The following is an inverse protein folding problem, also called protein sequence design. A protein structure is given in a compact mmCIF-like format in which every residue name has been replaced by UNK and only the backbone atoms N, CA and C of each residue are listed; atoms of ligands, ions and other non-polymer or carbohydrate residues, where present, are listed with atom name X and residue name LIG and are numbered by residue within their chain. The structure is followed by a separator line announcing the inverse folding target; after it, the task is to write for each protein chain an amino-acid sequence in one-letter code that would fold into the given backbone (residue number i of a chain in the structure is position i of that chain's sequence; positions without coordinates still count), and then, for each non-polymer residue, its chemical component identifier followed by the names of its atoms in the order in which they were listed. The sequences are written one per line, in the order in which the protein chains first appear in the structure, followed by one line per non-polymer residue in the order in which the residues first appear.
data_IF_513480782976
#
_entry.id   IF_513480782976
#
_cell.length_a   1.000
_cell.length_b   1.000
_cell.length_c   1.000
_cell.angle_alpha   90.00
_cell.angle_beta   90.00
_cell.angle_gamma   90.00
#
_symmetry.space_group_name_H-M   'P 1'
#
loop_
_entity.id
_entity.type
_entity.pdbx_description
1 polymer ?
#
# COMPACT_ATOMS: atom_id res chain seq x y z
N UNK A 1 -51.06 -24.09 4.94
CA UNK A 1 -52.79 -22.80 4.06
C UNK A 1 -52.93 -21.75 5.93
N UNK A 2 -52.61 -20.97 5.43
CA UNK A 2 -53.38 -19.98 6.70
C UNK A 2 -52.46 -18.76 6.35
N UNK A 3 -52.66 -17.78 5.89
CA UNK A 3 -52.10 -16.64 5.87
C UNK A 3 -52.54 -15.74 6.71
N UNK A 4 -52.00 -15.04 7.59
CA UNK A 4 -52.65 -13.97 8.65
C UNK A 4 -52.24 -12.99 8.50
N UNK A 5 -53.06 -11.89 7.95
CA UNK A 5 -53.13 -10.58 7.45
C UNK A 5 -53.28 -10.27 9.36
N UNK A 6 -52.72 -9.57 9.67
CA UNK A 6 -53.11 -7.73 11.06
C UNK A 6 -52.61 -6.53 10.52
N UNK A 7 -53.91 -5.72 10.56
CA UNK A 7 -53.96 -4.20 9.94
C UNK A 7 -53.80 -3.09 10.73
N UNK A 8 -53.14 -2.13 10.16
CA UNK A 8 -53.40 -0.92 10.97
C UNK A 8 -53.01 -0.38 12.32
N UNK A 9 -51.98 0.76 12.37
CA UNK A 9 -52.40 1.77 13.39
C UNK A 9 -51.29 3.00 12.80
N UNK A 10 -52.25 4.24 12.15
CA UNK A 10 -51.81 5.26 11.61
C UNK A 10 -52.21 6.55 12.60
N UNK A 11 -50.77 7.16 13.20
CA UNK A 11 -50.76 8.31 13.93
C UNK A 11 -50.38 9.28 13.83
N UNK A 12 -50.85 10.39 12.90
CA UNK A 12 -50.36 11.84 12.72
C UNK A 12 -50.32 12.24 13.77
N UNK A 13 -49.04 13.28 13.99
CA UNK A 13 -49.42 14.45 14.84
C UNK A 13 -48.25 15.65 14.50
N UNK A 14 -49.36 16.31 13.43
CA UNK A 14 -48.58 17.74 13.34
C UNK A 14 -48.79 19.00 13.95
N UNK A 15 -47.76 19.57 14.19
CA UNK A 15 -47.44 20.51 14.95
C UNK A 15 -46.94 21.69 14.30
N UNK A 16 -47.75 22.97 14.36
CA UNK A 16 -47.76 23.89 13.17
C UNK A 16 -47.27 25.35 14.56
N UNK A 17 -46.37 25.89 14.26
CA UNK A 17 -46.59 27.62 14.03
C UNK A 17 -45.88 27.86 15.13
N UNK A 18 -44.87 28.96 14.73
CA UNK A 18 -44.81 30.50 16.15
C UNK A 18 -43.22 30.75 15.56
N UNK A 19 -43.09 32.03 14.88
CA UNK A 19 -42.07 32.52 14.28
C UNK A 19 -42.48 34.16 14.99
N UNK A 20 -41.27 34.24 15.58
CA UNK A 20 -41.30 35.74 15.88
C UNK A 20 -39.78 36.09 16.04
N UNK A 21 -39.48 37.03 15.51
CA UNK A 21 -37.90 37.82 14.73
C UNK A 21 -37.62 38.63 16.00
N UNK A 22 -36.04 38.87 15.76
CA UNK A 22 -35.30 40.00 16.07
C UNK A 22 -34.79 39.73 17.84
N UNK A 23 -33.21 39.33 18.06
CA UNK A 23 -32.82 40.64 18.80
C UNK A 23 -31.33 40.38 18.13
N UNK A 24 -30.53 41.33 18.35
CA UNK A 24 -28.72 41.55 17.20
C UNK A 24 -28.59 42.21 19.23
N UNK A 25 -27.42 40.71 19.20
CA UNK A 25 -26.29 41.20 20.11
C UNK A 25 -24.70 40.91 19.20
N UNK A 26 -24.93 41.54 18.84
CA UNK A 26 -23.27 41.78 18.52
C UNK A 26 -22.43 40.89 19.33
N UNK A 27 -21.58 39.83 19.44
CA UNK A 27 -20.53 39.38 20.12
C UNK A 27 -19.21 39.15 19.23
N UNK A 28 -18.43 39.83 19.26
CA UNK A 28 -16.92 40.42 19.31
C UNK A 28 -16.64 39.33 19.77
N UNK A 29 -16.22 38.13 19.80
CA UNK A 29 -15.70 36.55 19.82
C UNK A 29 -14.99 36.21 19.21
N UNK A 30 -13.44 36.96 19.09
CA UNK A 30 -12.42 36.35 17.62
C UNK A 30 -11.79 34.96 18.76
N UNK A 31 -12.81 33.89 18.28
CA UNK A 31 -12.15 32.56 18.68
C UNK A 31 -11.31 32.35 17.52
N UNK A 32 -9.99 31.90 17.68
CA UNK A 32 -9.49 31.18 16.59
C UNK A 32 -9.80 29.82 16.05
N UNK A 33 -10.48 30.09 14.91
CA UNK A 33 -9.86 28.40 14.14
C UNK A 33 -9.10 27.62 14.68
N UNK A 34 -9.41 26.62 14.74
CA UNK A 34 -8.05 25.65 15.27
C UNK A 34 -6.93 25.38 14.00
N UNK A 35 -6.21 26.20 13.79
CA UNK A 35 -5.44 26.30 12.66
C UNK A 35 -4.57 24.77 12.47
N UNK A 36 -5.08 23.79 12.52
CA UNK A 36 -4.61 22.41 12.44
C UNK A 36 -5.24 21.50 11.49
N UNK A 37 -5.80 21.95 10.94
CA UNK A 37 -6.36 21.06 9.38
C UNK A 37 -4.67 20.86 7.71
N UNK A 38 -3.81 21.45 8.65
CA UNK A 38 -2.88 21.38 7.49
C UNK A 38 -1.41 20.36 8.16
N UNK A 39 -1.04 19.72 7.11
CA UNK A 39 0.12 18.81 7.16
C UNK A 39 -0.60 17.55 8.18
N UNK A 40 -1.15 17.07 7.10
CA UNK A 40 -0.49 15.24 6.84
C UNK A 40 1.05 15.47 5.62
N UNK A 41 2.10 15.65 6.59
CA UNK A 41 3.09 16.06 5.49
C UNK A 41 3.03 15.03 4.42
N UNK A 42 3.48 15.86 2.95
CA UNK A 42 3.38 14.97 1.48
C UNK A 42 5.15 14.39 2.19
N UNK A 43 5.22 13.09 1.58
CA UNK A 43 6.32 12.53 1.70
C UNK A 43 6.97 13.32 0.81
N UNK A 44 6.39 14.02 -0.30
CA UNK A 44 7.02 14.53 -1.88
C UNK A 44 7.85 16.11 -1.17
N UNK A 45 9.31 16.08 -1.35
CA UNK A 45 9.67 16.94 -0.77
C UNK A 45 9.32 18.55 -1.48
N UNK A 46 9.37 19.39 -0.68
CA UNK A 46 9.01 20.96 -1.09
C UNK A 46 9.65 21.50 -2.07
N UNK A 47 11.29 21.43 -1.88
CA UNK A 47 12.11 21.57 -3.16
C UNK A 47 11.91 20.84 -4.49
N UNK A 48 11.90 22.08 -5.46
CA UNK A 48 10.96 21.37 -6.87
C UNK A 48 12.43 20.14 -7.69
N UNK A 49 13.64 20.82 -7.50
CA UNK A 49 14.78 19.46 -7.59
C UNK A 49 14.50 18.18 -6.71
N UNK A 50 14.63 18.48 -5.59
CA UNK A 50 14.40 16.97 -4.56
C UNK A 50 12.38 16.49 -4.89
N UNK A 51 12.13 17.06 -5.54
CA UNK A 51 10.61 16.75 -5.61
C UNK A 51 10.42 15.71 -7.11
N UNK A 52 11.63 16.11 -8.05
CA UNK A 52 11.59 15.88 -9.48
C UNK A 52 12.45 14.51 -9.28
N UNK A 53 13.25 14.32 -8.24
CA UNK A 53 14.50 13.06 -8.16
C UNK A 53 13.31 12.39 -7.33
N UNK A 54 12.75 12.78 -6.71
CA UNK A 54 11.45 11.39 -5.91
C UNK A 54 10.36 10.80 -6.92
N UNK A 55 9.86 11.79 -7.76
CA UNK A 55 9.12 11.62 -8.55
C UNK A 55 9.68 10.51 -10.02
N UNK A 56 10.92 10.81 -10.24
CA UNK A 56 11.22 10.24 -10.94
C UNK A 56 11.73 8.89 -10.40
N UNK A 57 12.28 8.43 -9.25
CA UNK A 57 12.41 7.15 -8.57
C UNK A 57 10.90 6.65 -8.82
N UNK A 58 9.86 6.95 -8.78
CA UNK A 58 8.83 6.51 -8.82
C UNK A 58 8.03 5.82 -9.65
N UNK A 59 7.96 7.34 -10.94
CA UNK A 59 8.08 6.69 -12.73
C UNK A 59 8.58 7.56 -13.29
N UNK A 60 9.81 6.49 -13.50
CA UNK A 60 10.78 6.99 -14.58
C UNK A 60 10.57 7.48 -15.84
N UNK A 61 10.75 8.63 -16.36
CA UNK A 61 11.03 9.67 -17.72
C UNK A 61 12.02 9.31 -18.38
N UNK A 62 13.37 9.56 -17.70
CA UNK A 62 14.49 9.46 -18.63
C UNK A 62 14.88 8.02 -18.41
N UNK A 63 15.77 8.00 -19.38
CA UNK A 63 16.59 6.64 -19.73
C UNK A 63 17.67 6.44 -19.46
N UNK A 64 18.55 5.16 -19.18
CA UNK A 64 19.78 4.83 -18.57
C UNK A 64 20.98 5.86 -19.28
N UNK A 65 20.93 6.24 -20.75
CA UNK A 65 20.86 6.16 -21.93
C UNK A 65 22.00 8.11 -22.52
N UNK A 66 21.27 8.26 -21.41
CA UNK A 66 21.13 10.07 -21.65
C UNK A 66 20.36 10.57 -22.58
N UNK A 67 19.86 10.19 -22.81
CA UNK A 67 18.82 10.71 -24.32
C UNK A 67 17.40 10.97 -24.04
N UNK A 68 16.93 11.11 -22.55
CA UNK A 68 15.85 11.29 -21.65
C UNK A 68 15.68 13.15 -21.52
N UNK A 69 15.04 13.63 -21.11
CA UNK A 69 14.78 15.17 -20.49
C UNK A 69 15.24 15.65 -19.12
N UNK A 70 15.96 16.52 -18.93
CA UNK A 70 16.82 16.63 -17.83
C UNK A 70 15.93 16.15 -16.54
N UNK A 71 16.13 15.54 -15.18
CA UNK A 71 15.02 15.65 -14.51
C UNK A 71 15.46 17.29 -13.86
N UNK A 72 13.66 17.35 -13.83
CA UNK A 72 13.59 18.56 -13.29
C UNK A 72 13.14 19.68 -14.30
N UNK A 73 13.43 19.64 -15.60
CA UNK A 73 13.52 20.44 -16.86
C UNK A 73 11.58 20.49 -16.87
N UNK A 74 11.01 21.57 -17.84
CA UNK A 74 9.96 21.62 -18.26
C UNK A 74 9.34 20.74 -19.62
N UNK A 75 10.55 20.10 -20.20
CA UNK A 75 9.98 18.71 -21.07
C UNK A 75 10.24 17.30 -20.10
N UNK A 76 10.74 17.41 -18.89
CA UNK A 76 10.18 16.27 -18.13
C UNK A 76 9.07 16.19 -17.48
N UNK A 77 8.78 17.36 -16.88
CA UNK A 77 7.67 17.89 -16.40
C UNK A 77 6.57 17.57 -17.18
N UNK A 78 6.58 17.76 -18.18
CA UNK A 78 5.52 17.53 -19.01
C UNK A 78 5.40 16.09 -19.65
N UNK A 79 6.45 15.64 -20.22
CA UNK A 79 6.51 14.10 -20.36
C UNK A 79 5.95 13.13 -19.06
N UNK A 80 6.58 13.46 -17.69
CA UNK A 80 5.77 12.78 -16.34
C UNK A 80 4.17 13.07 -16.71
N UNK A 81 3.57 14.38 -16.95
CA UNK A 81 2.65 14.41 -17.06
C UNK A 81 1.64 13.86 -17.98
N UNK A 82 1.63 14.06 -19.29
CA UNK A 82 1.28 12.89 -19.68
C UNK A 82 1.73 11.74 -19.72
N UNK A 83 2.75 10.99 -19.19
CA UNK A 83 2.39 9.39 -18.67
C UNK A 83 1.82 9.31 -17.64
N UNK A 84 1.68 9.96 -16.74
CA UNK A 84 0.45 10.10 -16.35
C UNK A 84 -1.08 11.02 -15.90
N UNK A 85 -1.16 10.79 -17.19
CA UNK A 85 -2.74 11.40 -17.84
C UNK A 85 -3.10 12.88 -17.02
N UNK A 86 -2.21 13.63 -16.56
CA UNK A 86 -2.58 14.97 -16.09
C UNK A 86 -2.19 16.06 -16.86
N UNK A 87 -3.85 16.63 -17.00
CA UNK A 87 -3.88 17.68 -18.07
C UNK A 87 -3.43 19.26 -16.46
N UNK A 88 -2.63 20.64 -16.90
CA UNK A 88 -2.54 21.51 -16.33
C UNK A 88 -1.05 21.87 -16.91
N UNK A 89 -0.78 23.33 -16.37
CA UNK A 89 1.12 23.66 -16.45
C UNK A 89 1.59 22.95 -15.69
N UNK A 90 2.77 22.11 -16.54
CA UNK A 90 3.53 21.52 -15.63
C UNK A 90 4.33 22.41 -14.74
N UNK A 91 4.78 22.14 -13.72
CA UNK A 91 5.20 22.89 -12.01
C UNK A 91 4.92 23.20 -11.33
N UNK A 92 3.14 23.68 -11.90
CA UNK A 92 2.70 24.23 -10.94
C UNK A 92 1.96 23.37 -9.51
N UNK A 93 1.47 24.33 -8.75
CA UNK A 93 1.15 23.70 -7.41
C UNK A 93 0.26 22.72 -7.79
N UNK A 94 -0.95 22.86 -8.39
CA UNK A 94 -2.23 22.48 -9.08
C UNK A 94 -1.59 20.92 -9.33
N UNK A 95 -0.62 21.02 -10.11
CA UNK A 95 -0.14 19.53 -11.20
C UNK A 95 0.78 18.87 -10.33
N UNK A 96 1.48 19.50 -9.64
CA UNK A 96 1.86 18.89 -8.69
C UNK A 96 1.96 18.03 -7.91
N UNK A 97 0.23 18.49 -6.99
CA UNK A 97 -0.87 17.68 -5.70
C UNK A 97 -1.17 16.85 -6.69
N UNK A 98 -1.50 16.84 -8.31
CA UNK A 98 -1.84 15.92 -9.22
C UNK A 98 -1.05 14.74 -9.02
N UNK A 99 0.49 14.58 -9.69
CA UNK A 99 1.23 14.22 -9.74
C UNK A 99 1.34 13.14 -8.46
N UNK A 100 1.41 14.22 -7.22
CA UNK A 100 1.94 13.48 -5.96
C UNK A 100 0.82 12.70 -5.47
N UNK A 101 -0.68 12.86 -5.96
CA UNK A 101 -1.22 11.89 -5.55
C UNK A 101 -1.74 10.67 -6.29
N UNK A 102 -1.39 10.71 -8.19
CA UNK A 102 -1.09 9.87 -8.79
C UNK A 102 0.17 8.58 -8.48
N UNK A 103 1.29 9.50 -8.17
CA UNK A 103 2.36 8.70 -7.65
C UNK A 103 2.20 7.62 -6.82
N UNK A 104 0.94 8.34 -5.38
CA UNK A 104 1.17 7.92 -4.01
C UNK A 104 0.26 6.62 -4.58
N UNK A 105 -0.84 6.76 -5.45
CA UNK A 105 -1.75 5.79 -5.61
C UNK A 105 -1.38 4.64 -6.10
N UNK A 106 -0.29 5.07 -7.08
CA UNK A 106 0.26 4.12 -8.26
C UNK A 106 1.58 3.52 -7.48
N UNK A 107 1.84 3.54 -6.28
CA UNK A 107 2.81 2.91 -5.02
C UNK A 107 2.09 1.60 -4.53
N UNK A 108 0.87 1.54 -4.80
CA UNK A 108 0.33 0.32 -4.76
C UNK A 108 -0.54 -0.55 -5.90
N UNK A 109 -0.57 0.08 -6.91
CA UNK A 109 -0.93 -0.85 -8.68
C UNK A 109 0.06 -1.34 -9.10
N UNK A 110 -0.18 -2.35 -9.92
CA UNK A 110 0.45 -2.83 -10.90
C UNK A 110 0.71 -1.81 -11.78
N UNK A 111 2.16 -2.19 -12.95
CA UNK A 111 2.11 -1.50 -14.01
C UNK A 111 0.79 -1.61 -14.92
N UNK A 112 0.97 -1.05 -16.05
CA UNK A 112 -0.36 -1.37 -16.89
C UNK A 112 -0.20 -2.41 -17.71
N UNK A 113 0.82 -3.29 -17.53
CA UNK A 113 1.36 -5.05 -18.38
C UNK A 113 1.54 -5.86 -17.47
N UNK A 114 0.95 -5.48 -16.30
CA UNK A 114 1.32 -6.54 -15.38
C UNK A 114 -0.08 -7.39 -14.87
N UNK A 115 -0.07 -8.63 -15.40
CA UNK A 115 -1.30 -9.49 -15.00
C UNK A 115 -0.45 -10.56 -13.99
N UNK A 116 -1.69 -10.58 -12.93
CA UNK A 116 -1.64 -11.80 -11.99
C UNK A 116 -2.35 -12.65 -12.08
N UNK A 117 -1.94 -13.88 -11.96
CA UNK A 117 -3.12 -14.78 -11.67
C UNK A 117 -3.20 -15.58 -10.22
N UNK A 118 -4.27 -15.78 -9.37
CA UNK A 118 -3.74 -16.16 -8.10
C UNK A 118 -3.70 -17.40 -8.48
N UNK A 119 -2.89 -18.07 -7.78
CA UNK A 119 -2.73 -20.02 -7.65
C UNK A 119 -3.07 -20.16 -6.46
N UNK A 120 -2.64 -19.72 -5.06
CA UNK A 120 -2.83 -20.24 -4.24
C UNK A 120 -3.27 -18.97 -2.98
N UNK A 121 -4.33 -18.77 -2.07
CA UNK A 121 -4.18 -18.04 -0.74
C UNK A 121 -4.29 -18.28 0.43
N UNK A 122 -3.43 -18.01 0.85
CA UNK A 122 -3.19 -18.50 2.59
C UNK A 122 -3.73 -17.36 3.30
N UNK A 123 -4.53 -17.71 4.18
CA UNK A 123 -4.80 -16.67 5.61
C UNK A 123 -4.38 -17.74 7.08
N UNK A 124 -3.69 -17.17 7.83
CA UNK A 124 -3.09 -18.05 8.76
C UNK A 124 -2.90 -17.04 10.09
N UNK A 125 -2.95 -17.67 11.09
CA UNK A 125 -2.14 -17.14 12.67
C UNK A 125 -0.74 -17.98 12.65
N UNK A 126 0.08 -16.53 12.40
CA UNK A 126 1.53 -17.31 12.43
C UNK A 126 2.40 -16.57 14.28
N UNK A 127 3.36 -17.16 14.35
CA UNK A 127 4.39 -16.85 15.48
C UNK A 127 5.26 -16.09 14.55
N UNK A 128 5.85 -15.23 15.00
CA UNK A 128 7.06 -14.11 14.88
C UNK A 128 8.37 -14.83 14.94
N UNK A 129 9.20 -15.97 14.06
CA UNK A 129 10.15 -16.15 14.67
C UNK A 129 11.23 -15.57 14.59
N UNK A 130 11.58 -14.37 13.75
CA UNK A 130 12.59 -13.20 14.22
C UNK A 130 12.88 -12.85 12.58
N UNK A 131 14.11 -12.16 12.56
CA UNK A 131 14.73 -11.42 11.10
C UNK A 131 16.28 -12.30 11.42
N UNK A 132 16.65 -13.14 9.81
CA UNK A 132 18.02 -13.06 9.89
C UNK A 132 18.39 -12.62 8.52
N UNK A 133 19.71 -13.00 8.05
CA UNK A 133 20.30 -12.68 7.19
C UNK A 133 20.41 -13.73 6.04
N UNK A 134 20.13 -13.34 4.79
CA UNK A 134 19.56 -14.37 3.81
C UNK A 134 20.88 -14.38 2.85
N UNK A 135 21.48 -15.24 2.02
CA UNK A 135 22.80 -14.72 1.17
C UNK A 135 22.13 -16.51 0.20
N UNK A 136 22.09 -15.48 -1.00
CA UNK A 136 22.05 -15.92 -2.51
C UNK A 136 22.89 -17.23 -2.75
N UNK A 137 22.69 -18.13 -3.00
CA UNK A 137 23.82 -19.26 -3.68
C UNK A 137 24.00 -19.82 -5.24
N UNK A 138 23.06 -19.13 -5.58
CA UNK A 138 23.02 -18.75 -7.07
C UNK A 138 23.80 -18.89 -7.47
N UNK A 139 24.24 -18.93 -8.84
CA UNK A 139 25.88 -19.61 -9.60
C UNK A 139 25.72 -18.41 -10.91
N UNK A 140 25.01 -17.15 -10.85
CA UNK A 140 25.31 -16.33 -11.43
C UNK A 140 26.28 -15.20 -11.08
N UNK A 141 26.99 -14.49 -11.98
CA UNK A 141 28.12 -13.56 -12.06
C UNK A 141 27.90 -12.55 -10.70
N UNK A 142 26.27 -12.30 -10.50
CA UNK A 142 26.23 -11.29 -9.51
C UNK A 142 25.81 -11.95 -8.41
N UNK A 143 25.71 -13.05 -8.39
CA UNK A 143 25.29 -13.60 -6.98
C UNK A 143 26.87 -13.87 -5.68
N UNK A 144 26.98 -13.31 -4.81
CA UNK A 144 25.44 -13.52 -4.16
C UNK A 144 25.67 -11.76 -3.48
N UNK A 145 26.79 -10.55 -3.78
CA UNK A 145 26.13 -9.65 -3.48
C UNK A 145 26.32 -8.44 -3.72
N UNK A 146 25.60 -8.72 -5.79
CA UNK A 146 24.93 -7.89 -6.63
C UNK A 146 23.66 -8.32 -6.79
N UNK A 147 23.09 -9.72 -6.44
CA UNK A 147 21.70 -10.34 -7.11
C UNK A 147 20.47 -9.72 -7.23
N UNK A 148 20.59 -9.01 -5.80
CA UNK A 148 18.94 -8.17 -5.02
C UNK A 148 18.11 -9.67 -4.61
N UNK A 149 18.71 -10.81 -4.55
CA UNK A 149 18.36 -11.71 -4.23
C UNK A 149 19.19 -12.58 -2.62
N UNK A 150 19.51 -11.76 -2.07
CA UNK A 150 20.52 -11.98 -0.83
C UNK A 150 19.53 -10.63 0.11
N UNK A 151 19.55 -10.97 1.24
CA UNK A 151 19.70 -9.35 2.63
C UNK A 151 18.93 -10.07 3.44
N UNK A 152 17.67 -9.32 4.26
CA UNK A 152 17.34 -9.71 5.36
C UNK A 152 16.03 -10.18 4.98
N UNK A 153 15.80 -11.43 5.95
CA UNK A 153 14.51 -12.29 5.90
C UNK A 153 13.77 -12.37 7.45
N UNK A 154 12.19 -12.35 7.14
CA UNK A 154 11.77 -12.54 8.34
C UNK A 154 10.98 -13.56 8.15
N UNK A 155 11.37 -14.36 9.50
CA UNK A 155 10.38 -16.09 9.37
C UNK A 155 9.54 -16.08 10.28
N UNK A 156 8.15 -16.50 9.55
CA UNK A 156 7.08 -16.91 10.11
C UNK A 156 6.31 -17.76 10.52
N UNK A 157 6.58 -18.67 11.44
CA UNK A 157 6.20 -20.38 11.59
C UNK A 157 4.57 -20.51 12.08
N UNK A 158 3.80 -21.01 11.16
CA UNK A 158 2.28 -20.92 10.94
C UNK A 158 1.96 -22.01 11.74
N UNK A 159 0.97 -21.19 13.03
CA UNK A 159 0.35 -21.98 14.08
C UNK A 159 -0.65 -22.51 13.32
N UNK A 160 -1.89 -21.76 12.75
CA UNK A 160 -2.94 -22.22 12.02
C UNK A 160 -3.45 -21.60 10.75
N UNK A 161 -4.25 -22.61 10.15
CA UNK A 161 -4.54 -21.65 8.87
C UNK A 161 -6.28 -21.44 9.15
N UNK A 162 -6.92 -20.20 8.68
CA UNK A 162 -7.85 -19.98 8.89
C UNK A 162 -8.78 -19.70 7.39
N UNK A 163 -7.99 -19.96 6.71
CA UNK A 163 -8.74 -20.16 5.52
C UNK A 163 -7.57 -20.25 4.66
N UNK A 164 -7.86 -21.34 3.18
CA UNK A 164 -6.62 -21.65 2.14
C UNK A 164 -7.56 -21.98 1.19
N UNK A 165 -7.05 -21.07 -0.44
CA UNK A 165 -7.58 -21.90 -1.45
C UNK A 165 -6.51 -21.86 -2.39
N UNK A 166 -6.73 -22.91 -3.39
CA UNK A 166 -5.79 -23.21 -4.47
C UNK A 166 -6.84 -23.18 -5.32
N UNK A 167 -7.25 -22.50 -6.52
CA UNK A 167 -8.48 -22.56 -7.66
C UNK A 167 -7.99 -23.87 -8.21
N UNK A 168 -6.66 -24.21 -8.54
CA UNK A 168 -6.15 -24.88 -9.70
C UNK A 168 -4.81 -25.83 -9.58
N UNK A 169 -4.29 -26.60 -10.05
CA UNK A 169 -3.44 -27.41 -9.73
C UNK A 169 -1.86 -26.71 -9.60
N UNK A 170 -2.04 -25.18 -9.92
CA UNK A 170 -0.67 -24.93 -9.37
C UNK A 170 -0.76 -23.96 -8.13
N UNK A 171 0.36 -23.80 -7.66
CA UNK A 171 -0.15 -22.69 -6.27
C UNK A 171 0.64 -23.62 -4.82
N UNK A 172 1.39 -23.15 -4.07
CA UNK A 172 1.84 -23.47 -3.34
C UNK A 172 1.06 -24.46 -1.75
N UNK A 173 1.07 -25.18 -1.18
CA UNK A 173 0.03 -26.04 -0.63
C UNK A 173 0.20 -25.64 0.84
N UNK A 174 -0.26 -25.68 1.76
CA UNK A 174 -0.22 -25.28 3.17
C UNK A 174 1.23 -25.51 3.58
N UNK A 175 1.85 -24.52 4.03
CA UNK A 175 2.80 -24.72 4.65
C UNK A 175 3.22 -24.68 6.09
N UNK A 176 4.03 -24.91 6.85
CA UNK A 176 4.46 -25.15 8.62
C UNK A 176 4.98 -23.77 8.84
N UNK A 177 6.23 -22.84 7.85
CA UNK A 177 6.66 -21.91 7.65
C UNK A 177 6.70 -21.00 6.33
N UNK A 178 6.51 -19.28 6.66
CA UNK A 178 6.52 -18.36 5.75
C UNK A 178 7.74 -17.66 5.57
N UNK A 179 8.51 -17.28 4.57
CA UNK A 179 9.67 -16.66 4.56
C UNK A 179 9.75 -15.86 3.22
N UNK A 180 9.96 -14.49 4.24
CA UNK A 180 10.29 -13.38 2.95
C UNK A 180 11.41 -12.49 3.09
N UNK A 181 12.14 -12.53 1.95
CA UNK A 181 12.49 -11.31 2.09
C UNK A 181 12.22 -10.16 2.05
N UNK A 182 11.94 -8.99 2.88
CA UNK A 182 12.08 -8.03 3.32
C UNK A 182 12.64 -6.88 2.36
N UNK A 183 14.35 -6.78 2.43
CA UNK A 183 15.25 -6.06 1.84
C UNK A 183 16.32 -7.06 1.58
N UNK A 184 16.63 -6.13 0.32
CA UNK A 184 17.66 -6.86 -0.33
C UNK A 184 19.20 -6.37 0.10
N UNK A 185 19.81 -6.95 -0.26
CA UNK A 185 21.77 -6.25 -0.57
C UNK A 185 21.83 -5.21 -1.01
N UNK A 186 21.27 -5.01 -1.73
CA UNK A 186 21.25 -3.52 -2.43
C UNK A 186 20.49 -2.19 -1.29
N UNK A 187 19.82 -2.74 -0.46
CA UNK A 187 19.12 -2.01 0.47
C UNK A 187 17.60 -1.54 -0.49
N UNK A 188 17.34 -2.30 -1.32
CA UNK A 188 16.16 -1.90 -2.22
C UNK A 188 14.88 -2.63 -0.93
N UNK A 189 14.11 -1.94 -0.45
CA UNK A 189 12.59 -2.92 -0.03
C UNK A 189 12.23 -3.98 -1.79
N UNK A 190 11.55 -5.33 -0.71
CA UNK A 190 10.97 -6.03 -1.56
C UNK A 190 9.40 -6.39 -0.91
N UNK A 191 8.82 -5.65 -0.10
CA UNK A 191 7.82 -5.81 0.15
C UNK A 191 7.27 -3.97 0.17
N UNK A 192 5.85 -3.91 0.35
CA UNK A 192 5.24 -2.48 0.37
C UNK A 192 5.64 -2.02 1.76
N UNK A 193 6.44 -0.39 2.05
CA UNK A 193 6.67 0.05 3.36
C UNK A 193 6.11 -0.03 4.74
N UNK A 194 4.68 -0.05 4.36
CA UNK A 194 3.75 -0.76 5.25
C UNK A 194 3.79 -1.93 6.16
N UNK A 195 4.27 -2.88 5.29
CA UNK A 195 4.11 -4.00 5.34
C UNK A 195 5.97 -4.61 6.16
N UNK A 196 7.05 -3.70 5.53
CA UNK A 196 8.16 -3.80 6.31
C UNK A 196 8.37 -3.36 7.55
N UNK A 197 7.53 -1.90 7.52
CA UNK A 197 7.59 -1.38 8.85
C UNK A 197 7.03 -2.09 9.87
N UNK A 198 6.00 -2.82 9.47
CA UNK A 198 5.18 -3.77 10.41
C UNK A 198 6.16 -4.66 10.90
N UNK A 199 6.91 -5.43 10.21
CA UNK A 199 7.70 -6.59 10.46
C UNK A 199 8.61 -5.67 11.02
N UNK A 200 9.11 -4.71 11.09
CA UNK A 200 11.03 -4.14 11.92
C UNK A 200 10.05 -3.83 13.22
N UNK A 201 8.54 -3.73 13.49
CA UNK A 201 8.45 -3.65 14.47
C UNK A 201 8.08 -4.81 15.76
N UNK A 202 7.97 -5.73 15.01
CA UNK A 202 7.57 -7.09 15.47
C UNK A 202 8.89 -7.81 16.69
N UNK A 203 8.49 -8.13 17.42
CA UNK A 203 9.29 -8.97 18.17
C UNK A 203 9.33 -10.61 18.60
N UNK A 204 10.49 -11.34 18.26
CA UNK A 204 10.42 -12.75 17.67
C UNK A 204 9.49 -13.60 19.25
N UNK A 205 8.27 -14.10 18.77
CA UNK A 205 7.48 -14.40 19.77
C UNK A 205 6.18 -13.91 19.54
N UNK A 206 6.00 -13.03 18.86
CA UNK A 206 4.59 -12.38 18.58
C UNK A 206 3.44 -13.08 17.78
N UNK A 207 2.26 -12.75 18.39
CA UNK A 207 1.23 -13.99 17.11
C UNK A 207 1.19 -12.66 16.33
N UNK A 208 0.66 -12.82 14.64
CA UNK A 208 0.21 -11.87 14.01
C UNK A 208 -0.63 -12.95 12.99
N UNK A 209 -1.97 -12.47 12.55
CA UNK A 209 -2.50 -12.35 11.83
C UNK A 209 -1.81 -12.47 9.90
N UNK A 210 -1.35 -13.36 9.11
CA UNK A 210 -0.26 -13.10 7.89
C UNK A 210 -1.42 -13.78 7.01
N UNK A 211 -1.35 -12.92 5.91
CA UNK A 211 -2.11 -13.60 4.64
C UNK A 211 -1.15 -12.84 3.67
N UNK A 212 -0.91 -14.45 2.88
CA UNK A 212 -0.19 -13.65 1.20
C UNK A 212 -0.72 -14.68 0.43
N UNK A 213 -0.70 -14.35 -0.68
CA UNK A 213 -0.55 -14.72 -2.26
C UNK A 213 0.37 -15.77 -2.69
N UNK A 214 0.22 -16.87 -3.64
CA UNK A 214 1.37 -16.90 -4.51
C UNK A 214 0.52 -16.97 -5.82
N UNK A 215 1.09 -15.98 -6.68
CA UNK A 215 0.51 -15.35 -7.58
C UNK A 215 1.66 -15.97 -9.00
N UNK A 216 1.08 -16.30 -9.99
CA UNK A 216 1.85 -15.91 -11.11
C UNK A 216 1.22 -14.77 -12.02
N UNK A 217 2.69 -13.72 -11.91
CA UNK A 217 2.50 -12.58 -12.36
C UNK A 217 3.58 -12.58 -14.09
N UNK A 218 3.01 -11.96 -14.86
CA UNK A 218 3.39 -11.97 -16.01
C UNK A 218 3.49 -10.30 -16.21
N UNK A 219 4.75 -9.58 -16.70
CA UNK A 219 5.07 -8.64 -17.05
C UNK A 219 6.38 -8.13 -17.91
N UNK A 220 5.88 -7.51 -18.44
CA UNK A 220 7.37 -7.36 -19.58
C UNK A 220 7.52 -7.90 -20.74
N UNK A 221 6.63 -8.73 -20.56
CA UNK A 221 6.60 -10.45 -21.56
C UNK A 221 7.18 -11.95 -20.74
N UNK A 222 7.88 -11.35 -19.19
CA UNK A 222 8.43 -12.28 -18.34
C UNK A 222 6.90 -13.15 -17.61
N UNK A 223 7.56 -14.06 -17.32
CA UNK A 223 6.56 -14.58 -16.13
C UNK A 223 7.11 -15.22 -14.98
N UNK A 224 7.11 -14.95 -13.71
CA UNK A 224 7.39 -15.39 -12.25
C UNK A 224 6.47 -15.28 -11.28
N UNK A 225 6.90 -16.47 -10.06
CA UNK A 225 5.90 -16.50 -9.01
C UNK A 225 6.39 -15.68 -8.54
N UNK A 226 5.13 -14.87 -7.73
CA UNK A 226 5.13 -13.88 -6.65
C UNK A 226 4.59 -14.39 -4.90
N UNK A 227 5.26 -14.30 -3.84
CA UNK A 227 4.02 -14.11 -3.10
C UNK A 227 4.10 -13.31 -2.09
N UNK A 228 3.49 -12.42 -2.45
CA UNK A 228 3.42 -10.91 -1.91
C UNK A 228 2.23 -11.12 -0.48
N UNK A 229 2.60 -10.50 0.66
CA UNK A 229 1.94 -10.17 1.86
C UNK A 229 0.54 -9.41 1.63
N UNK A 230 -0.22 -10.10 1.46
CA UNK A 230 -1.87 -9.26 1.30
C UNK A 230 -2.04 -8.63 3.07
N UNK A 231 -1.71 -9.25 4.23
CA UNK A 231 -2.23 -8.50 5.17
C UNK A 231 -0.88 -9.07 6.12
N UNK A 232 -0.72 -8.11 7.26
CA UNK A 232 0.24 -8.43 7.95
C UNK A 232 -0.10 -7.56 9.64
N UNK A 233 -0.79 -8.36 10.69
CA UNK A 233 -1.12 -7.00 11.72
C UNK A 233 -1.18 -8.23 13.03
N UNK A 234 -0.40 -7.47 14.22
CA UNK A 234 -0.60 -8.09 15.29
C UNK A 234 -2.09 -8.88 15.49
N UNK A 235 -1.89 -9.86 16.41
CA UNK A 235 -2.99 -10.33 17.15
C UNK A 235 -2.57 -10.36 18.30
N UNK A 236 -3.86 -9.44 19.32
CA UNK A 236 -4.04 -9.35 20.65
C UNK A 236 -4.32 -10.97 21.57
N UNK A 237 -2.90 -10.71 22.39
CA UNK A 237 -2.71 -11.79 23.27
C UNK A 237 -3.25 -11.66 24.75
N UNK A 238 -4.80 -11.18 24.03
CA UNK A 238 -5.73 -10.78 25.13
C UNK A 238 -6.84 -12.12 25.43
N UNK A 239 -6.77 -13.06 25.17
CA UNK A 239 -7.78 -13.81 25.55
C UNK A 239 -7.06 -15.57 25.43
N UNK A 240 -6.44 -15.37 26.91
CA UNK A 240 -6.48 -16.71 27.71
C UNK A 240 -6.29 -16.37 29.54
N UNK A 241 -7.33 -16.18 29.88
CA UNK A 241 -7.06 -16.11 31.38
C UNK A 241 -8.34 -17.36 31.95
#
# INVERSE_FOLDING_TARGET
MKITAFALSLVSTLVLAGFAAEDVQSFSGKTPLPADAESSRSLAPANWLAWSEWAEKLRPVTDNQGHGPDIGSDEWASALGKQLDIVGVPGSKEWRMAVEQKLVAANGKPAPDQHRELLSSHDTEARFAGLSDHRCMGLTSLCPDQCGESGKLATFKIVKYLDYKKPGEYGDPQQEQFMVLFEDNLKKAKVPVAIRDAILALKPGEMVHLKWNHDYVTEGGSKFPERPIVALNPLDNKSTK
#
